data_IF_919897894706
#
_entry.id   IF_919897894706
#
_cell.length_a   1.000
_cell.length_b   1.000
_cell.length_c   1.000
_cell.angle_alpha   90.00
_cell.angle_beta   90.00
_cell.angle_gamma   90.00
#
_symmetry.space_group_name_H-M   'P 1'
#
loop_
_entity.id
_entity.type
_entity.pdbx_description
1 polymer ?
#
# COMPACT_ATOMS: atom_id res chain seq x y z
N UNK A 1 1.29 21.63 19.29
CA UNK A 1 0.56 21.16 18.19
C UNK A 1 -0.81 20.43 18.27
N UNK A 2 -1.86 21.03 17.69
CA UNK A 2 -2.97 20.06 18.22
C UNK A 2 -3.30 19.33 16.67
N UNK A 3 -3.18 17.84 17.07
CA UNK A 3 -3.71 16.98 15.43
C UNK A 3 -5.05 16.08 15.18
N UNK A 4 -5.17 16.54 13.95
CA UNK A 4 -6.46 15.57 13.53
C UNK A 4 -6.21 14.57 12.71
N UNK A 5 -6.61 13.30 13.05
CA UNK A 5 -6.91 12.06 11.88
C UNK A 5 -7.62 11.61 11.40
N UNK A 6 -7.56 11.41 9.81
CA UNK A 6 -9.00 10.44 9.28
C UNK A 6 -8.03 9.55 8.68
N UNK A 7 -8.88 8.44 8.56
CA UNK A 7 -8.29 6.88 7.83
C UNK A 7 -9.50 6.51 6.83
N UNK A 8 -9.06 5.69 5.98
CA UNK A 8 -9.74 4.95 4.77
C UNK A 8 -9.02 3.97 4.47
N UNK A 9 -9.52 2.68 4.27
CA UNK A 9 -8.95 1.28 3.71
C UNK A 9 -8.87 1.23 2.31
N UNK A 10 -7.60 0.62 1.30
CA UNK A 10 -7.91 0.54 0.20
C UNK A 10 -7.41 -1.12 0.50
N UNK A 11 -8.18 -1.97 -0.27
CA UNK A 11 -8.56 -3.12 -0.09
C UNK A 11 -8.09 -4.40 -1.60
N UNK A 12 -7.08 -4.95 -1.64
CA UNK A 12 -7.30 -5.66 -2.55
C UNK A 12 -7.89 -6.93 -2.68
N UNK A 13 -8.69 -7.58 -3.68
CA UNK A 13 -9.34 -8.93 -3.68
C UNK A 13 -8.50 -9.70 -4.80
N UNK A 14 -7.94 -10.56 -4.58
CA UNK A 14 -6.83 -11.47 -5.66
C UNK A 14 -7.84 -12.43 -5.62
N UNK A 15 -8.48 -13.06 -7.14
CA UNK A 15 -9.21 -13.92 -7.91
C UNK A 15 -7.81 -14.84 -8.82
N UNK A 16 -8.35 -15.96 -8.93
CA UNK A 16 -7.57 -16.57 -10.10
C UNK A 16 -8.68 -17.63 -10.65
N UNK A 17 -8.82 -17.89 -11.32
CA UNK A 17 -10.24 -18.79 -12.65
C UNK A 17 -8.74 -19.84 -13.27
N UNK A 18 -9.37 -21.23 -13.11
CA UNK A 18 -8.96 -22.04 -13.53
C UNK A 18 -9.49 -22.86 -14.19
N UNK A 19 -9.63 -23.92 -15.35
CA UNK A 19 -9.97 -24.59 -16.09
C UNK A 19 -10.72 -25.71 -15.47
N UNK A 20 -11.48 -26.17 -15.97
CA UNK A 20 -12.37 -27.64 -15.15
C UNK A 20 -11.48 -28.75 -15.09
N UNK A 21 -10.44 -28.55 -16.05
CA UNK A 21 -9.38 -30.05 -16.24
C UNK A 21 -8.15 -29.68 -15.55
N UNK A 22 -8.52 -28.87 -14.85
CA UNK A 22 -6.94 -28.54 -14.01
C UNK A 22 -6.47 -29.30 -12.73
N UNK A 23 -5.52 -29.77 -13.13
CA UNK A 23 -4.96 -31.09 -11.93
C UNK A 23 -4.66 -30.60 -10.40
N UNK A 24 -4.25 -29.49 -10.61
CA UNK A 24 -3.28 -28.45 -9.35
C UNK A 24 -2.11 -28.79 -9.37
N UNK A 25 -1.40 -29.60 -9.93
CA UNK A 25 0.04 -30.22 -9.45
C UNK A 25 1.08 -28.94 -9.89
N UNK A 26 1.00 -28.57 -11.38
CA UNK A 26 2.11 -26.84 -11.26
C UNK A 26 1.16 -25.64 -10.77
N UNK A 27 1.95 -24.98 -9.88
CA UNK A 27 2.03 -24.13 -9.85
C UNK A 27 0.57 -23.11 -8.69
N UNK A 28 0.05 -23.77 -7.71
CA UNK A 28 -1.30 -23.38 -7.39
C UNK A 28 -0.62 -22.32 -6.28
N UNK A 29 0.42 -21.54 -6.57
CA UNK A 29 0.88 -20.46 -5.72
C UNK A 29 1.65 -19.41 -6.69
N UNK A 30 1.77 -19.80 -8.13
CA UNK A 30 2.75 -18.77 -8.78
C UNK A 30 2.11 -17.49 -9.21
N UNK A 31 0.76 -17.66 -9.33
CA UNK A 31 -0.35 -16.08 -9.46
C UNK A 31 0.10 -15.26 -8.29
N UNK A 32 0.11 -15.77 -7.27
CA UNK A 32 0.23 -15.19 -5.72
C UNK A 32 1.65 -14.85 -5.41
N UNK A 33 2.38 -15.81 -5.66
CA UNK A 33 3.91 -15.38 -5.71
C UNK A 33 3.91 -14.00 -6.59
N UNK A 34 3.87 -14.25 -7.66
CA UNK A 34 3.89 -13.45 -8.80
C UNK A 34 3.52 -11.70 -8.14
N UNK A 35 2.30 -11.67 -7.93
CA UNK A 35 1.54 -10.47 -7.27
C UNK A 35 2.74 -10.14 -5.66
N UNK A 36 2.98 -11.09 -5.05
CA UNK A 36 3.46 -10.78 -3.86
C UNK A 36 4.90 -9.95 -3.90
N UNK A 37 5.91 -11.19 -4.92
CA UNK A 37 6.90 -10.44 -5.49
C UNK A 37 7.40 -9.05 -6.58
N UNK A 38 6.35 -8.92 -7.57
CA UNK A 38 6.27 -7.66 -8.59
C UNK A 38 5.20 -7.22 -7.99
N UNK A 39 4.13 -8.02 -8.43
CA UNK A 39 2.93 -6.67 -8.53
C UNK A 39 2.58 -6.21 -7.41
N UNK A 40 2.74 -6.34 -6.26
CA UNK A 40 2.38 -5.47 -5.00
C UNK A 40 3.35 -4.23 -4.93
N UNK A 41 4.77 -4.94 -4.72
CA UNK A 41 6.14 -3.95 -4.41
C UNK A 41 5.95 -2.81 -6.02
N UNK A 42 5.47 -3.04 -7.16
CA UNK A 42 4.97 -2.08 -7.90
C UNK A 42 4.11 -0.70 -7.75
N UNK A 43 3.07 -1.56 -7.53
CA UNK A 43 2.13 -0.54 -7.00
C UNK A 43 2.17 0.27 -5.76
N UNK A 44 2.58 -0.35 -4.78
CA UNK A 44 3.52 0.58 -3.49
C UNK A 44 4.14 1.76 -4.13
N UNK A 45 5.28 1.39 -5.25
CA UNK A 45 5.87 2.07 -5.64
C UNK A 45 5.20 3.74 -5.92
N UNK A 46 4.37 3.34 -6.80
CA UNK A 46 3.59 4.17 -7.69
C UNK A 46 2.56 4.97 -6.83
N UNK A 47 2.16 4.32 -5.87
CA UNK A 47 1.87 5.39 -4.73
C UNK A 47 3.12 6.54 -3.87
N UNK A 48 3.82 6.22 -4.13
CA UNK A 48 5.02 6.80 -3.15
C UNK A 48 5.26 8.04 -4.78
N UNK A 49 5.53 7.25 -5.75
CA UNK A 49 5.68 8.56 -6.68
C UNK A 49 4.78 9.54 -7.19
N UNK A 50 3.46 8.90 -7.03
CA UNK A 50 2.34 10.06 -7.39
C UNK A 50 2.64 10.81 -6.18
N UNK A 51 2.53 10.83 -5.35
CA UNK A 51 2.68 11.27 -3.74
C UNK A 51 4.19 12.62 -3.99
N UNK A 52 4.82 12.07 -4.45
CA UNK A 52 5.67 13.28 -4.72
C UNK A 52 5.28 14.43 -5.29
N UNK A 53 3.85 14.39 -6.29
CA UNK A 53 3.42 15.31 -6.94
C UNK A 53 3.34 16.65 -5.96
N UNK A 54 2.64 16.51 -4.84
CA UNK A 54 1.75 17.02 -3.72
C UNK A 54 2.60 17.09 -2.62
N UNK A 55 4.33 18.06 -2.24
CA UNK A 55 4.80 18.56 -1.81
C UNK A 55 4.75 18.93 -0.60
N UNK A 56 3.57 19.22 -0.24
CA UNK A 56 2.59 19.53 1.37
C UNK A 56 2.66 18.42 2.09
N UNK A 57 2.94 16.89 1.26
CA UNK A 57 2.53 16.12 1.96
C UNK A 57 4.05 14.95 2.15
N UNK A 58 3.58 14.81 3.44
CA UNK A 58 4.76 13.59 4.02
C UNK A 58 3.98 12.21 4.23
N UNK A 59 4.76 11.33 3.08
CA UNK A 59 4.38 10.02 3.53
C UNK A 59 5.50 9.31 4.29
N UNK A 60 4.76 8.51 5.07
CA UNK A 60 5.43 7.23 5.67
C UNK A 60 5.30 5.81 5.80
N UNK A 61 5.70 4.93 5.72
CA UNK A 61 5.03 3.64 6.63
C UNK A 61 4.90 3.53 8.00
N UNK A 62 3.81 3.31 8.52
CA UNK A 62 3.62 2.61 9.48
C UNK A 62 3.13 1.26 9.79
N UNK A 63 4.17 1.00 10.73
CA UNK A 63 3.77 -0.79 11.10
C UNK A 63 3.75 -0.98 12.60
N UNK A 64 2.52 -1.34 12.73
CA UNK A 64 1.87 -1.91 14.14
C UNK A 64 2.37 -3.50 14.19
N UNK A 65 3.10 -3.85 14.16
CA UNK A 65 3.25 -5.45 13.81
C UNK A 65 2.60 -6.50 13.48
N UNK A 66 2.48 -5.90 12.08
CA UNK A 66 2.06 -6.83 11.59
C UNK A 66 2.80 -6.76 10.35
N UNK A 67 2.71 -8.13 10.02
CA UNK A 67 3.26 -8.52 8.09
C UNK A 67 3.12 -7.58 7.35
N UNK A 68 3.62 -7.40 6.27
CA UNK A 68 3.68 -6.27 5.16
C UNK A 68 2.81 -7.31 4.04
N UNK A 69 2.48 -8.76 4.61
CA UNK A 69 1.65 -9.49 3.57
C UNK A 69 0.35 -9.43 4.05
N UNK A 70 0.38 -8.49 5.33
CA UNK A 70 -1.49 -8.84 6.19
C UNK A 70 -1.61 -7.36 5.66
N UNK A 71 -0.80 -6.34 6.18
CA UNK A 71 -1.08 -5.20 5.71
C UNK A 71 -0.08 -4.32 5.67
N UNK A 72 -0.08 -3.32 4.55
CA UNK A 72 0.86 -1.88 4.45
C UNK A 72 0.19 -0.79 4.94
N UNK A 73 0.46 -0.12 6.08
CA UNK A 73 -0.15 1.37 6.69
C UNK A 73 0.90 1.89 5.84
N UNK A 74 0.25 3.19 5.27
CA UNK A 74 1.05 4.31 4.61
C UNK A 74 0.40 5.60 4.84
N UNK A 75 0.74 6.63 6.07
CA UNK A 75 0.77 7.69 6.69
C UNK A 75 1.06 8.90 6.04
N UNK A 76 0.10 9.76 5.53
CA UNK A 76 0.40 10.93 4.91
C UNK A 76 -0.10 12.23 5.98
N UNK A 77 0.88 12.67 6.00
CA UNK A 77 0.74 13.99 6.98
C UNK A 77 1.04 15.05 6.43
N UNK A 78 0.25 16.40 6.56
CA UNK A 78 0.24 17.45 6.08
C UNK A 78 0.71 18.74 7.31
N UNK A 79 2.08 19.17 7.37
CA UNK A 79 2.67 20.46 8.43
C UNK A 79 1.86 21.67 8.29
N UNK A 80 0.84 22.22 9.04
CA UNK A 80 0.60 23.81 8.57
C UNK A 80 1.46 24.41 9.45
N UNK A 81 2.44 25.54 8.74
CA UNK A 81 3.34 26.18 9.57
C UNK A 81 2.62 28.00 9.42
N UNK A 82 2.56 28.32 11.00
CA UNK A 82 1.58 29.63 11.43
C UNK A 82 2.54 30.65 10.19
N UNK A 83 1.88 31.21 9.51
CA UNK A 83 3.08 32.48 8.65
C UNK A 83 2.53 34.04 9.58
N UNK A 84 2.45 33.41 10.97
CA UNK A 84 2.68 35.07 12.02
C UNK A 84 4.05 34.93 12.64
N UNK A 85 5.16 33.78 12.19
CA UNK A 85 6.49 33.35 13.76
C UNK A 85 7.07 33.30 12.09
N UNK A 86 7.36 34.37 11.35
CA UNK A 86 8.72 34.17 10.45
C UNK A 86 8.76 35.72 10.26
#
# INVERSE_FOLDING_TARGET
MYQEEQSFNLRFSLEARFPDEYEGEDDESAWLAQWEAQVKPDIVKSIFRALEQYPDWVARFRNRGMAATDEIEIVLQKTYTDPSRN
#
